data_IF_595502428285
#
_entry.id   IF_595502428285
#
_cell.length_a   1.000
_cell.length_b   1.000
_cell.length_c   1.000
_cell.angle_alpha   90.00
_cell.angle_beta   90.00
_cell.angle_gamma   90.00
#
_symmetry.space_group_name_H-M   'P 1'
#
loop_
_entity.id
_entity.type
_entity.pdbx_description
1 polymer ?
#
# COMPACT_ATOMS: atom_id res chain seq x y z
N UNK A 1 -30.37 -31.80 34.77
CA UNK A 1 -31.59 -30.79 34.39
C UNK A 1 -31.49 -30.81 32.85
N UNK A 2 -30.16 -30.12 32.33
CA UNK A 2 -29.68 -29.30 31.34
C UNK A 2 -29.66 -30.87 30.17
N UNK A 3 -29.22 -32.23 30.12
CA UNK A 3 -29.72 -33.14 29.36
C UNK A 3 -30.77 -33.56 29.07
N UNK A 4 -31.86 -33.71 30.09
CA UNK A 4 -33.13 -34.21 30.27
C UNK A 4 -34.05 -33.27 29.46
N UNK A 5 -33.69 -32.03 29.33
CA UNK A 5 -34.15 -30.45 28.79
C UNK A 5 -34.28 -30.85 27.35
N UNK A 6 -32.37 -31.09 26.84
CA UNK A 6 -32.04 -30.93 25.80
C UNK A 6 -33.25 -32.22 25.02
N UNK A 7 -32.85 -33.52 25.50
CA UNK A 7 -33.61 -34.51 24.80
C UNK A 7 -35.35 -33.99 24.64
N UNK A 8 -35.77 -33.47 25.40
CA UNK A 8 -37.05 -32.85 25.08
C UNK A 8 -37.51 -31.90 24.29
N UNK A 9 -36.51 -31.28 23.86
CA UNK A 9 -36.80 -29.44 23.15
C UNK A 9 -36.19 -30.35 21.89
N UNK A 10 -34.68 -31.29 21.97
CA UNK A 10 -34.31 -31.11 20.41
C UNK A 10 -34.44 -32.82 19.89
N UNK A 11 -35.37 -33.51 20.44
CA UNK A 11 -35.23 -34.75 20.14
C UNK A 11 -34.00 -35.46 19.93
N UNK A 12 -32.61 -34.94 20.25
CA UNK A 12 -31.12 -35.81 20.26
C UNK A 12 -30.52 -36.20 20.87
N UNK A 13 -29.64 -36.96 21.38
CA UNK A 13 -28.52 -37.11 22.37
C UNK A 13 -28.03 -35.81 22.46
N UNK A 14 -27.97 -35.90 24.39
CA UNK A 14 -27.52 -34.56 24.16
C UNK A 14 -26.07 -34.45 24.62
N UNK A 15 -25.06 -33.81 24.43
CA UNK A 15 -23.72 -33.40 24.35
C UNK A 15 -22.92 -33.88 25.81
N UNK A 16 -21.91 -34.50 26.04
CA UNK A 16 -21.75 -35.14 27.08
C UNK A 16 -21.71 -33.71 28.43
N UNK A 17 -21.76 -34.31 29.91
CA UNK A 17 -21.21 -33.54 30.76
C UNK A 17 -20.47 -32.90 30.79
N UNK A 18 -19.38 -33.09 30.70
CA UNK A 18 -18.07 -32.38 31.01
C UNK A 18 -18.05 -31.13 29.42
N UNK A 19 -18.72 -31.54 28.23
CA UNK A 19 -19.13 -30.39 27.29
C UNK A 19 -19.54 -29.72 27.93
N UNK A 20 -21.02 -29.75 28.35
CA UNK A 20 -21.67 -28.89 29.24
C UNK A 20 -21.37 -28.12 29.95
N UNK A 21 -20.43 -28.65 30.74
CA UNK A 21 -19.61 -28.06 31.78
C UNK A 21 -18.55 -26.57 31.61
N UNK A 22 -18.03 -27.46 29.91
CA UNK A 22 -16.72 -26.41 29.81
C UNK A 22 -17.44 -25.57 29.03
N UNK A 23 -18.59 -25.49 28.76
CA UNK A 23 -19.38 -24.43 27.76
C UNK A 23 -19.63 -23.28 28.70
N UNK A 24 -20.22 -23.69 29.84
CA UNK A 24 -21.21 -22.81 30.93
C UNK A 24 -19.85 -22.32 31.25
N UNK A 25 -18.83 -23.00 31.83
CA UNK A 25 -17.47 -21.99 32.64
C UNK A 25 -16.96 -21.04 31.13
N UNK A 26 -16.87 -21.77 30.38
CA UNK A 26 -16.65 -20.39 29.48
C UNK A 26 -17.05 -19.48 28.79
N UNK A 27 -18.70 -19.39 29.12
CA UNK A 27 -20.03 -18.34 28.69
C UNK A 27 -19.43 -17.57 30.49
N UNK A 28 -19.43 -18.12 31.02
CA UNK A 28 -18.91 -17.32 32.61
C UNK A 28 -17.85 -16.32 32.13
N UNK A 29 -16.46 -17.23 31.45
CA UNK A 29 -15.03 -16.50 31.64
C UNK A 29 -15.38 -15.23 30.57
N UNK A 30 -16.10 -15.61 29.24
CA UNK A 30 -15.75 -14.74 28.68
C UNK A 30 -17.19 -14.39 27.65
N UNK A 31 -18.20 -14.15 28.64
CA UNK A 31 -19.78 -13.71 28.15
C UNK A 31 -20.21 -14.23 26.82
N UNK A 32 -18.87 -15.13 26.03
CA UNK A 32 -19.26 -15.56 24.67
C UNK A 32 -19.07 -17.12 24.59
N UNK A 33 -20.22 -17.71 23.64
CA UNK A 33 -19.93 -19.37 23.25
C UNK A 33 -19.26 -18.88 21.73
N UNK A 34 -18.96 -17.84 21.16
CA UNK A 34 -18.60 -17.89 19.85
C UNK A 34 -17.06 -18.79 19.97
N UNK A 35 -16.69 -19.68 19.05
CA UNK A 35 -15.49 -20.21 19.01
C UNK A 35 -13.96 -19.18 18.86
N UNK A 36 -12.85 -19.79 19.81
CA UNK A 36 -11.86 -18.97 20.23
C UNK A 36 -11.65 -19.29 18.47
N UNK A 37 -10.23 -18.00 17.96
CA UNK A 37 -9.40 -17.98 17.24
C UNK A 37 -8.89 -19.00 17.37
N UNK A 38 -8.50 -19.83 16.32
CA UNK A 38 -7.62 -20.89 16.77
C UNK A 38 -6.23 -20.16 15.75
N UNK A 39 -5.19 -20.02 16.42
CA UNK A 39 -3.68 -20.29 15.79
C UNK A 39 -3.10 -21.20 14.52
N UNK A 40 -3.38 -20.91 13.55
CA UNK A 40 -3.04 -22.28 12.64
C UNK A 40 -1.25 -22.32 12.48
N UNK A 41 -1.43 -23.28 11.70
CA UNK A 41 0.48 -23.90 11.41
C UNK A 41 0.71 -22.14 10.84
N UNK A 42 1.41 -21.44 10.79
CA UNK A 42 2.03 -20.15 10.23
C UNK A 42 2.79 -20.93 8.63
N UNK A 43 2.42 -20.33 7.50
CA UNK A 43 2.75 -21.01 6.31
C UNK A 43 3.90 -20.52 6.03
N UNK A 44 4.58 -19.58 6.49
CA UNK A 44 5.87 -18.82 6.37
C UNK A 44 6.76 -18.62 7.67
N UNK A 45 7.96 -18.67 7.88
CA UNK A 45 8.92 -17.89 8.91
C UNK A 45 8.89 -16.92 8.92
N UNK A 46 9.43 -16.13 9.93
CA UNK A 46 9.50 -15.03 9.98
C UNK A 46 10.51 -14.57 9.39
N UNK A 47 12.15 -15.28 9.60
CA UNK A 47 13.00 -14.97 8.81
C UNK A 47 12.61 -14.65 7.42
N UNK A 48 12.61 -15.57 6.58
CA UNK A 48 11.75 -15.15 5.10
C UNK A 48 11.06 -14.11 4.75
N UNK A 49 10.00 -13.47 6.18
CA UNK A 49 9.53 -12.54 5.92
C UNK A 49 10.28 -10.99 6.32
N UNK A 50 11.06 -11.06 6.56
CA UNK A 50 12.26 -10.34 7.27
C UNK A 50 13.45 -10.12 5.73
N UNK A 51 13.81 -10.70 5.29
CA UNK A 51 14.37 -11.08 4.37
C UNK A 51 13.92 -10.31 2.57
N UNK A 52 12.55 -10.82 2.52
CA UNK A 52 11.97 -9.78 2.15
C UNK A 52 11.63 -8.42 2.34
N UNK A 53 11.50 -8.62 3.14
CA UNK A 53 11.16 -6.50 3.59
C UNK A 53 12.60 -5.88 3.43
N UNK A 54 13.80 -6.65 3.71
CA UNK A 54 15.08 -5.88 3.65
C UNK A 54 14.89 -5.55 1.95
N UNK A 55 15.06 -7.29 1.41
CA UNK A 55 15.25 -6.93 0.19
C UNK A 55 14.31 -5.65 -0.86
N UNK A 56 13.03 -5.25 -0.35
CA UNK A 56 12.22 -4.37 -1.23
C UNK A 56 12.94 -3.08 -0.95
N UNK A 57 12.94 -3.18 0.64
CA UNK A 57 13.63 -1.62 1.11
C UNK A 57 15.05 -1.09 0.20
N UNK A 58 15.57 -2.27 -0.18
CA UNK A 58 17.10 -1.55 -0.77
C UNK A 58 16.74 -1.24 -2.22
N UNK A 59 15.82 -2.10 -2.60
CA UNK A 59 15.23 -2.06 -4.18
C UNK A 59 14.00 -2.40 -4.35
N UNK A 60 12.78 -1.36 -4.51
CA UNK A 60 11.81 -1.46 -4.58
C UNK A 60 11.14 -1.57 -5.96
N UNK A 61 12.50 -1.47 -7.21
CA UNK A 61 12.28 -1.82 -8.45
C UNK A 61 12.12 -3.10 -8.83
N UNK A 62 12.83 -4.33 -7.71
CA UNK A 62 13.17 -5.26 -8.24
C UNK A 62 11.53 -5.82 -8.62
N UNK A 63 11.68 -6.76 -10.21
CA UNK A 63 10.64 -7.64 -10.13
C UNK A 63 10.22 -8.93 -9.11
N UNK A 64 9.38 -9.49 -8.50
CA UNK A 64 8.94 -10.22 -8.50
C UNK A 64 9.60 -11.66 -8.60
N UNK A 65 9.94 -12.04 -9.85
CA UNK A 65 10.39 -12.93 -10.38
C UNK A 65 11.95 -13.18 -10.12
N UNK A 66 12.15 -11.96 -10.14
CA UNK A 66 13.85 -11.78 -9.89
C UNK A 66 14.05 -11.82 -8.28
N UNK A 67 13.21 -11.57 -7.41
CA UNK A 67 13.38 -11.01 -6.15
C UNK A 67 13.52 -12.71 -5.63
N UNK A 68 12.41 -13.51 -6.17
CA UNK A 68 12.09 -14.96 -6.18
C UNK A 68 13.65 -16.11 -6.19
N UNK A 69 14.37 -15.68 -7.44
CA UNK A 69 15.25 -16.46 -7.66
C UNK A 69 16.40 -16.20 -7.21
N UNK A 70 16.87 -14.61 -6.53
CA UNK A 70 17.88 -14.07 -5.43
C UNK A 70 17.45 -14.98 -3.93
N UNK A 71 15.95 -14.88 -3.38
CA UNK A 71 16.00 -14.85 -2.15
C UNK A 71 15.40 -16.67 -1.87
N UNK A 72 15.51 -17.37 -3.22
CA UNK A 72 15.20 -18.63 -3.55
C UNK A 72 13.92 -19.16 -2.55
N UNK A 73 13.36 -18.07 -2.74
CA UNK A 73 11.84 -18.37 -2.20
C UNK A 73 10.70 -18.92 -3.43
N UNK A 74 9.92 -19.54 -3.30
CA UNK A 74 9.09 -19.69 -4.54
C UNK A 74 8.21 -18.53 -4.23
N UNK A 75 7.76 -18.15 -6.29
CA UNK A 75 6.94 -16.94 -6.59
C UNK A 75 6.09 -17.02 -5.74
N UNK A 76 4.78 -18.08 -5.39
CA UNK A 76 3.72 -17.98 -4.64
C UNK A 76 4.20 -17.19 -3.52
N UNK A 77 4.95 -17.75 -2.61
CA UNK A 77 5.29 -17.66 -1.21
C UNK A 77 5.61 -16.08 -1.37
N UNK A 78 6.36 -15.50 -1.93
CA UNK A 78 6.91 -13.98 -2.31
C UNK A 78 5.68 -13.58 -2.41
N UNK A 79 4.83 -13.64 -3.14
CA UNK A 79 3.90 -13.28 -3.41
C UNK A 79 2.91 -12.45 -2.29
N UNK A 80 2.45 -13.86 -1.40
CA UNK A 80 1.43 -13.87 -0.06
C UNK A 80 2.20 -13.18 1.13
N UNK A 81 3.42 -12.91 1.31
CA UNK A 81 4.58 -12.73 1.92
C UNK A 81 4.25 -10.81 1.94
N UNK A 82 4.12 -10.24 0.35
CA UNK A 82 3.74 -9.27 -0.12
C UNK A 82 2.73 -8.38 0.60
N UNK A 83 1.36 -9.20 -0.33
CA UNK A 83 0.26 -9.20 -0.38
C UNK A 83 -0.56 -8.87 1.11
N UNK A 84 0.03 -10.00 2.12
CA UNK A 84 -0.96 -9.97 3.25
C UNK A 84 0.34 -10.17 4.81
N UNK A 85 1.61 -9.73 4.66
CA UNK A 85 2.58 -9.88 5.56
C UNK A 85 2.79 -7.97 5.67
N UNK A 86 3.38 -7.91 4.63
CA UNK A 86 4.12 -6.26 4.18
C UNK A 86 3.56 -5.10 3.57
N UNK A 87 2.18 -6.00 3.11
CA UNK A 87 1.08 -4.66 2.76
C UNK A 87 1.58 -4.17 1.44
N UNK A 88 2.11 -4.56 0.62
CA UNK A 88 3.25 -3.92 -0.25
C UNK A 88 2.10 -3.84 -1.88
N UNK A 89 1.66 -2.45 -2.16
CA UNK A 89 1.17 -2.37 -3.64
C UNK A 89 2.03 -2.58 -4.31
N UNK A 90 1.80 -2.22 -5.80
CA UNK A 90 2.78 -1.99 -7.10
C UNK A 90 2.13 -0.82 -7.02
N UNK A 91 2.87 0.21 -7.00
CA UNK A 91 2.83 1.75 -7.29
C UNK A 91 2.81 1.68 -9.01
N UNK A 92 2.02 3.05 -9.19
CA UNK A 92 1.21 3.34 -10.79
C UNK A 92 2.99 4.01 -11.23
N UNK A 93 3.73 3.82 -11.44
CA UNK A 93 4.33 4.65 -12.26
C UNK A 93 4.35 5.82 -13.31
N UNK A 94 4.16 7.48 -12.66
CA UNK A 94 4.07 8.52 -13.42
C UNK A 94 5.04 8.65 -13.78
N UNK A 95 4.77 8.78 -15.81
CA UNK A 95 6.27 9.03 -16.27
C UNK A 95 6.69 10.82 -16.54
N UNK A 96 6.86 11.17 -15.90
CA UNK A 96 7.66 12.42 -15.20
C UNK A 96 9.02 12.81 -16.87
N UNK A 97 9.12 14.02 -16.64
CA UNK A 97 9.81 14.41 -17.87
C UNK A 97 11.03 14.36 -17.32
N UNK A 98 12.00 14.45 -17.78
CA UNK A 98 13.60 14.29 -16.86
C UNK A 98 13.65 15.86 -16.81
N UNK A 99 13.75 16.85 -15.59
CA UNK A 99 13.69 17.93 -15.00
C UNK A 99 15.65 18.16 -15.56
N UNK A 100 15.75 19.84 -16.23
CA UNK A 100 16.95 20.14 -16.33
C UNK A 100 17.74 20.19 -14.81
N UNK A 101 18.68 20.36 -14.68
CA UNK A 101 19.39 20.78 -13.34
C UNK A 101 19.03 22.16 -13.07
N UNK A 102 18.57 22.94 -14.10
CA UNK A 102 18.52 24.23 -13.86
C UNK A 102 16.78 24.69 -13.23
N UNK A 103 15.99 23.15 -13.37
CA UNK A 103 14.44 23.63 -13.35
C UNK A 103 14.25 23.32 -11.77
N UNK A 104 14.58 22.43 -11.55
CA UNK A 104 14.40 22.49 -9.66
C UNK A 104 15.01 23.99 -8.87
N UNK A 105 16.21 24.50 -9.19
CA UNK A 105 16.11 25.93 -8.43
C UNK A 105 15.18 26.67 -8.81
N UNK A 106 14.64 27.02 -10.36
CA UNK A 106 13.83 27.90 -10.44
C UNK A 106 11.83 27.40 -9.93
N UNK A 107 11.63 26.24 -10.38
CA UNK A 107 10.44 25.81 -9.96
C UNK A 107 10.51 26.15 -7.95
N UNK A 108 11.42 26.26 -7.72
CA UNK A 108 11.29 26.43 -5.86
C UNK A 108 11.16 27.85 -5.74
N UNK A 109 12.02 28.93 -6.65
CA UNK A 109 11.71 30.22 -6.27
C UNK A 109 10.48 30.57 -7.07
N UNK A 110 10.04 30.22 -8.01
CA UNK A 110 8.84 30.08 -8.37
C UNK A 110 7.30 30.13 -7.49
N UNK A 111 7.50 28.73 -6.84
CA UNK A 111 6.48 28.91 -5.28
C UNK A 111 6.66 29.31 -4.61
N UNK A 112 8.04 29.95 -4.00
CA UNK A 112 7.79 30.68 -3.32
C UNK A 112 7.41 32.24 -3.55
N UNK A 113 7.47 32.55 -4.60
CA UNK A 113 6.75 34.06 -4.88
C UNK A 113 5.77 33.65 -5.44
N UNK A 114 4.94 32.40 -5.50
CA UNK A 114 3.31 32.25 -5.30
C UNK A 114 2.77 32.16 -3.90
N UNK A 115 3.49 31.70 -3.05
CA UNK A 115 3.27 31.93 -1.38
C UNK A 115 3.10 33.10 -0.92
N UNK A 116 4.34 33.70 -1.52
CA UNK A 116 4.49 35.42 -0.65
C UNK A 116 3.56 36.22 -1.86
N UNK A 117 3.03 36.08 -2.87
CA UNK A 117 2.28 37.17 -3.61
C UNK A 117 0.98 35.96 -4.30
N UNK A 118 0.07 35.92 -3.55
CA UNK A 118 -0.83 34.77 -3.62
C UNK A 118 -2.01 35.65 -4.70
N UNK A 119 -2.09 36.78 -5.07
CA UNK A 119 -2.50 37.84 -5.95
C UNK A 119 -1.08 38.15 -7.10
N UNK A 120 -1.09 37.41 -8.26
CA UNK A 120 0.00 37.84 -9.18
C UNK A 120 -0.29 38.89 -9.94
N UNK A 121 -0.31 39.78 -9.00
CA UNK A 121 -0.22 41.54 -9.69
C UNK A 121 0.66 41.70 -10.53
N UNK A 122 0.60 41.42 -11.70
CA UNK A 122 1.64 41.58 -13.20
C UNK A 122 2.97 43.09 -13.16
N UNK A 123 3.35 43.22 -12.26
CA UNK A 123 4.16 44.59 -12.03
C UNK A 123 5.08 45.42 -13.43
N UNK A 124 4.08 45.48 -14.08
CA UNK A 124 4.34 46.32 -15.16
C UNK A 124 6.11 46.96 -15.42
N UNK A 125 6.52 47.68 -14.29
CA UNK A 125 7.92 48.54 -14.26
C UNK A 125 8.98 47.46 -14.21
N UNK A 126 9.15 46.37 -13.41
CA UNK A 126 10.38 45.55 -13.58
C UNK A 126 9.90 44.49 -14.98
N UNK A 127 9.41 44.45 -15.88
CA UNK A 127 9.03 43.55 -17.02
C UNK A 127 9.41 44.29 -18.11
N UNK A 128 9.49 45.35 -18.44
CA UNK A 128 9.56 45.76 -19.83
C UNK A 128 8.72 45.54 -21.06
N UNK A 129 7.40 45.40 -20.91
CA UNK A 129 6.53 45.06 -21.93
C UNK A 129 4.94 44.29 -21.55
N UNK A 130 4.14 44.87 -22.42
CA UNK A 130 2.79 45.00 -22.77
C UNK A 130 1.79 43.78 -22.14
N UNK A 131 1.05 43.41 -21.25
CA UNK A 131 0.55 42.46 -20.44
C UNK A 131 -0.15 41.65 -21.75
N UNK A 132 -0.41 42.33 -22.82
CA UNK A 132 -1.57 41.95 -23.67
C UNK A 132 -1.44 40.35 -24.50
N UNK A 133 -0.16 40.50 -24.30
CA UNK A 133 -0.12 38.93 -24.99
C UNK A 133 0.48 37.41 -24.20
N UNK A 134 -0.18 37.30 -22.47
CA UNK A 134 -0.35 36.17 -22.28
C UNK A 134 -1.35 36.15 -21.67
N UNK A 135 -2.93 35.93 -22.47
CA UNK A 135 -3.35 34.94 -22.25
C UNK A 135 -2.14 33.52 -21.63
N UNK A 136 -2.83 33.20 -20.55
CA UNK A 136 -2.21 31.39 -20.52
C UNK A 136 -3.00 30.67 -21.43
N UNK A 137 -2.51 30.36 -22.89
CA UNK A 137 -3.41 29.84 -23.67
C UNK A 137 -3.56 28.59 -22.70
N UNK A 138 -4.59 27.68 -23.05
CA UNK A 138 -5.18 26.18 -22.36
C UNK A 138 -4.56 25.27 -23.52
N UNK A 139 -3.56 25.92 -24.12
CA UNK A 139 -2.87 25.32 -25.41
C UNK A 139 -1.60 25.05 -25.29
N UNK A 140 -1.24 24.16 -23.97
CA UNK A 140 0.04 23.49 -23.91
C UNK A 140 0.44 22.84 -25.14
N UNK A 141 1.27 23.07 -26.45
CA UNK A 141 1.56 22.34 -27.30
C UNK A 141 2.76 21.86 -26.65
N UNK A 142 2.91 21.04 -26.31
CA UNK A 142 4.21 19.89 -26.14
C UNK A 142 4.68 19.39 -27.53
N UNK A 143 6.02 20.57 -28.02
CA UNK A 143 7.11 20.01 -28.67
C UNK A 143 7.61 18.43 -28.43
N UNK A 144 6.88 17.10 -28.78
CA UNK A 144 7.35 16.17 -28.60
C UNK A 144 8.70 16.34 -29.95
N UNK A 145 9.72 16.71 -28.88
CA UNK A 145 11.27 15.98 -29.97
C UNK A 145 12.17 15.31 -28.67
N UNK A 146 11.83 14.37 -28.50
CA UNK A 146 12.71 13.30 -27.50
C UNK A 146 11.76 11.90 -27.52
N UNK A 147 12.54 10.98 -28.08
CA UNK A 147 12.34 9.79 -28.19
C UNK A 147 12.17 8.92 -26.04
N UNK A 148 11.10 8.54 -25.83
CA UNK A 148 10.84 8.43 -24.76
C UNK A 148 11.16 6.76 -24.93
N UNK A 149 12.39 6.47 -24.24
CA UNK A 149 12.69 4.62 -24.56
C UNK A 149 11.73 4.52 -23.30
N UNK A 150 11.47 3.57 -23.22
CA UNK A 150 10.17 2.72 -22.78
C UNK A 150 11.21 1.76 -21.42
N UNK A 151 10.88 1.83 -20.47
CA UNK A 151 11.54 1.42 -18.83
C UNK A 151 10.23 0.80 -18.44
N UNK A 152 9.62 -0.15 -18.65
CA UNK A 152 8.43 -0.71 -17.66
C UNK A 152 8.96 -1.25 -16.09
N UNK A 153 9.79 -0.45 -15.35
CA UNK A 153 9.52 -0.84 -13.94
C UNK A 153 8.63 -1.37 -13.09
N UNK A 154 8.38 -2.20 -12.75
CA UNK A 154 7.60 -2.38 -11.25
C UNK A 154 7.99 -2.03 -9.70
N UNK A 155 7.94 -1.02 -9.28
CA UNK A 155 7.98 -0.26 -8.27
C UNK A 155 7.05 -0.52 -7.44
N UNK A 156 7.71 -1.40 -6.06
CA UNK A 156 6.47 -1.57 -5.04
C UNK A 156 7.14 -0.91 -3.60
N UNK A 157 5.50 -0.34 -3.28
CA UNK A 157 5.90 0.73 -2.08
C UNK A 157 5.21 0.64 -0.62
N UNK A 158 5.46 0.47 0.35
CA UNK A 158 4.93 0.37 1.34
C UNK A 158 3.82 1.40 1.88
N UNK A 159 2.54 1.08 2.01
CA UNK A 159 1.38 1.81 2.52
C UNK A 159 1.44 1.92 4.19
N UNK A 160 1.34 3.09 5.17
CA UNK A 160 1.48 3.01 6.54
C UNK A 160 0.22 2.71 6.86
#
# INVERSE_FOLDING_TARGET
>A
MVQRNYRQQYARQPPCKQTIRQWFQRFLETGSMKHRKRSGRPRTSDEHIEEVSQKFQRSLRTSLRRASLQLNIPLCTLHRIIRKKLNYHAYKLQMVQEPLPTDRPQQKEFGKGLLEHPLFVWDKEKNGGDPSGKLFPCAVKFYLSGKCSKALGFMIHQTD
#
